data_IF_961289319109
#
_entry.id   IF_961289319109
#
_cell.length_a   1.000
_cell.length_b   1.000
_cell.length_c   1.000
_cell.angle_alpha   90.00
_cell.angle_beta   90.00
_cell.angle_gamma   90.00
#
_symmetry.space_group_name_H-M   'P 1'
#
loop_
_entity.id
_entity.type
_entity.pdbx_description
1 polymer ?
#
# COMPACT_ATOMS: atom_id res chain seq x y z
N UNK A 1 -20.70 36.79 20.76
CA UNK A 1 -19.92 37.43 19.69
C UNK A 1 -19.64 35.94 19.14
N UNK A 2 -19.95 34.59 19.53
CA UNK A 2 -19.49 33.15 19.06
C UNK A 2 -21.25 33.17 18.25
N UNK A 3 -21.98 33.43 18.39
CA UNK A 3 -23.39 33.44 18.17
C UNK A 3 -23.61 34.44 17.11
N UNK A 4 -22.92 35.25 16.48
CA UNK A 4 -22.75 36.20 15.28
C UNK A 4 -21.99 35.77 14.20
N UNK A 5 -21.11 34.61 14.59
CA UNK A 5 -20.04 34.40 14.08
C UNK A 5 -21.11 32.85 13.23
N UNK A 6 -21.21 32.28 14.19
CA UNK A 6 -22.21 30.92 13.19
C UNK A 6 -22.99 31.16 12.35
N UNK A 7 -24.17 32.72 12.80
CA UNK A 7 -25.01 33.51 12.26
C UNK A 7 -24.39 33.45 10.94
N UNK A 8 -22.90 34.13 10.50
CA UNK A 8 -22.49 34.70 9.77
C UNK A 8 -21.99 33.52 8.65
N UNK A 9 -21.53 32.21 9.20
CA UNK A 9 -20.99 31.21 8.85
C UNK A 9 -22.26 30.30 8.10
N UNK A 10 -23.24 30.01 8.83
CA UNK A 10 -24.66 29.67 8.46
C UNK A 10 -25.17 30.58 7.01
N UNK A 11 -25.18 31.73 7.09
CA UNK A 11 -25.78 32.34 5.93
C UNK A 11 -24.71 32.68 4.84
N UNK A 12 -23.52 32.20 5.41
CA UNK A 12 -22.35 32.11 4.13
C UNK A 12 -22.45 30.95 3.51
N UNK A 13 -22.94 29.57 3.96
CA UNK A 13 -23.18 28.22 3.57
C UNK A 13 -24.22 28.68 2.60
N UNK A 14 -24.92 28.72 2.81
CA UNK A 14 -26.62 29.07 2.77
C UNK A 14 -26.47 30.00 1.28
N UNK A 15 -25.96 31.24 1.13
CA UNK A 15 -25.90 31.84 -0.05
C UNK A 15 -24.92 31.01 -1.22
N UNK A 16 -23.70 29.96 -0.61
CA UNK A 16 -23.35 29.31 -1.57
C UNK A 16 -23.83 28.16 -2.31
N UNK A 17 -24.87 28.22 -1.33
CA UNK A 17 -25.51 26.67 -1.32
C UNK A 17 -26.75 27.40 -2.51
N UNK A 18 -27.16 28.26 -2.37
CA UNK A 18 -28.22 29.45 -3.23
C UNK A 18 -27.63 29.61 -4.95
N UNK A 19 -26.12 30.25 -4.81
CA UNK A 19 -25.89 30.57 -6.02
C UNK A 19 -25.14 28.84 -6.70
N UNK A 20 -25.02 28.18 -5.73
CA UNK A 20 -24.60 26.48 -6.66
C UNK A 20 -26.01 26.38 -7.49
N UNK A 21 -27.20 26.23 -6.99
CA UNK A 21 -28.42 26.19 -7.30
C UNK A 21 -28.27 27.07 -8.27
N UNK A 22 -28.44 28.24 -7.98
CA UNK A 22 -28.63 29.49 -9.60
C UNK A 22 -27.75 28.90 -10.92
N UNK A 23 -26.68 28.58 -10.32
CA UNK A 23 -25.55 27.82 -11.49
C UNK A 23 -26.39 26.61 -11.93
N UNK A 24 -26.40 25.82 -11.38
CA UNK A 24 -26.93 24.59 -11.74
C UNK A 24 -28.90 24.69 -12.39
N UNK A 25 -29.44 25.91 -11.76
CA UNK A 25 -30.71 25.51 -12.42
C UNK A 25 -30.72 26.79 -13.88
N UNK A 26 -29.85 26.90 -14.34
CA UNK A 26 -30.28 27.79 -16.17
C UNK A 26 -30.10 26.48 -16.75
N UNK A 27 -31.59 26.65 -17.58
CA UNK A 27 -31.75 25.57 -18.30
C UNK A 27 -30.55 26.02 -19.65
N UNK A 28 -29.71 24.51 -19.50
CA UNK A 28 -28.97 24.64 -20.92
C UNK A 28 -29.67 24.75 -22.20
N UNK A 29 -29.82 26.05 -22.56
CA UNK A 29 -29.84 25.94 -24.35
C UNK A 29 -29.21 25.23 -24.87
N UNK A 30 -29.38 24.32 -25.72
CA UNK A 30 -29.01 22.86 -26.13
C UNK A 30 -27.56 23.82 -27.13
N UNK A 31 -26.10 24.17 -26.66
CA UNK A 31 -25.07 24.54 -27.62
C UNK A 31 -24.31 23.37 -27.53
N UNK A 32 -23.70 22.97 -28.23
CA UNK A 32 -23.05 21.49 -28.04
C UNK A 32 -21.18 21.86 -27.63
N UNK A 33 -20.93 20.58 -27.16
CA UNK A 33 -20.04 20.68 -26.08
C UNK A 33 -18.57 21.25 -26.75
N UNK A 34 -18.60 22.66 -26.50
CA UNK A 34 -17.44 23.66 -26.97
C UNK A 34 -16.14 23.04 -25.68
N UNK A 35 -15.37 22.30 -26.55
CA UNK A 35 -14.03 21.88 -25.68
C UNK A 35 -12.97 23.20 -25.07
N UNK A 36 -13.82 24.02 -25.43
CA UNK A 36 -12.74 25.67 -25.04
C UNK A 36 -13.51 26.75 -23.63
N UNK A 37 -14.22 26.12 -23.09
CA UNK A 37 -14.72 26.91 -21.59
C UNK A 37 -13.62 26.41 -20.85
N UNK A 38 -12.53 27.71 -20.43
CA UNK A 38 -11.90 26.96 -19.17
C UNK A 38 -12.56 27.26 -17.99
N UNK A 39 -12.68 26.21 -17.05
CA UNK A 39 -12.85 25.80 -15.98
C UNK A 39 -13.44 27.18 -14.92
N UNK A 40 -14.17 27.30 -14.40
CA UNK A 40 -14.89 28.36 -13.51
C UNK A 40 -13.76 28.35 -12.57
N UNK A 41 -12.70 29.45 -12.43
CA UNK A 41 -12.23 29.37 -11.38
C UNK A 41 -12.77 30.11 -10.02
N UNK A 42 -12.66 29.46 -9.02
CA UNK A 42 -13.74 29.58 -7.60
C UNK A 42 -12.55 30.81 -6.79
N UNK A 43 -13.18 31.74 -6.28
CA UNK A 43 -12.25 32.90 -5.83
C UNK A 43 -11.36 32.51 -4.45
N UNK A 44 -11.61 30.98 -3.87
CA UNK A 44 -10.43 30.48 -3.24
C UNK A 44 -10.08 29.52 -3.12
N UNK A 45 -10.79 28.62 -4.14
CA UNK A 45 -10.41 26.90 -4.62
C UNK A 45 -9.64 26.53 -6.08
N UNK A 46 -9.65 27.98 -7.56
CA UNK A 46 -8.90 28.09 -8.31
C UNK A 46 -9.97 26.98 -8.64
N UNK A 47 -8.67 26.26 -9.92
CA UNK A 47 -9.40 25.07 -10.83
C UNK A 47 -9.21 23.89 -9.89
N UNK A 48 -10.29 23.46 -9.17
CA UNK A 48 -10.55 22.51 -8.21
C UNK A 48 -10.95 21.10 -9.13
N UNK A 49 -11.31 21.47 -10.36
CA UNK A 49 -12.11 20.18 -11.08
C UNK A 49 -11.45 19.91 -12.73
N UNK A 50 -10.25 20.34 -13.34
CA UNK A 50 -9.59 19.71 -14.39
C UNK A 50 -8.66 18.43 -14.06
N UNK A 51 -8.70 18.04 -13.43
CA UNK A 51 -8.06 16.62 -13.22
C UNK A 51 -9.05 15.74 -12.37
N UNK A 52 -9.48 15.02 -14.06
CA UNK A 52 -10.53 14.09 -13.33
C UNK A 52 -10.43 12.52 -12.54
N UNK A 53 -11.03 12.52 -11.56
CA UNK A 53 -10.46 12.03 -10.21
C UNK A 53 -10.57 10.31 -11.23
N UNK A 54 -11.27 10.11 -11.79
CA UNK A 54 -11.14 8.38 -12.55
C UNK A 54 -9.93 7.88 -12.89
N UNK A 55 -9.00 9.20 -13.30
CA UNK A 55 -7.39 8.54 -14.41
C UNK A 55 -6.62 9.99 -14.28
N UNK A 56 -6.14 10.43 -13.18
CA UNK A 56 -5.59 11.31 -12.88
C UNK A 56 -4.12 10.76 -13.74
N UNK A 57 -3.46 9.71 -13.62
CA UNK A 57 -2.34 9.68 -14.26
C UNK A 57 -2.41 10.04 -15.79
N UNK A 58 -2.85 10.01 -16.31
CA UNK A 58 -3.59 9.82 -17.74
C UNK A 58 -3.62 11.38 -18.24
N UNK A 59 -4.46 12.45 -17.26
CA UNK A 59 -4.51 13.55 -17.21
C UNK A 59 -3.25 14.22 -17.05
N UNK A 60 -2.87 13.88 -15.70
CA UNK A 60 -0.96 14.60 -15.73
C UNK A 60 -0.33 13.86 -16.69
N UNK A 61 -0.29 12.78 -17.65
CA UNK A 61 0.81 12.34 -18.66
C UNK A 61 -0.08 13.74 -20.10
N UNK A 62 -1.20 14.04 -20.19
CA UNK A 62 -1.83 14.67 -21.22
C UNK A 62 -1.63 16.30 -21.05
N UNK A 63 -1.76 16.55 -19.53
CA UNK A 63 -0.87 17.34 -19.18
C UNK A 63 0.62 18.13 -19.29
N UNK A 64 1.35 17.20 -18.99
CA UNK A 64 2.71 17.38 -19.33
C UNK A 64 3.26 17.19 -21.06
N UNK A 65 2.46 17.05 -21.60
CA UNK A 65 2.70 16.76 -23.29
C UNK A 65 2.44 18.05 -23.48
N UNK A 66 1.32 18.70 -23.33
CA UNK A 66 0.94 20.29 -23.71
C UNK A 66 1.43 21.50 -23.10
N UNK A 67 2.61 20.89 -21.37
CA UNK A 67 2.65 22.06 -20.97
C UNK A 67 4.72 21.83 -20.92
N UNK A 68 5.14 20.72 -21.27
CA UNK A 68 6.42 20.31 -20.98
C UNK A 68 6.83 18.92 -20.15
N UNK A 69 7.81 18.54 -20.15
CA UNK A 69 8.43 17.51 -19.46
C UNK A 69 8.62 17.61 -17.46
N UNK A 70 8.71 18.91 -17.34
CA UNK A 70 8.28 19.71 -15.88
C UNK A 70 7.66 20.76 -16.31
N UNK A 71 6.52 20.56 -15.26
CA UNK A 71 5.24 21.48 -15.17
C UNK A 71 4.26 21.60 -13.91
N UNK A 72 3.95 22.52 -13.59
CA UNK A 72 3.77 22.89 -12.18
C UNK A 72 1.96 22.93 -12.60
N UNK A 73 1.16 22.11 -11.44
CA UNK A 73 -0.14 22.55 -11.64
C UNK A 73 -0.53 22.52 -9.93
N UNK A 74 -1.72 22.63 -10.01
CA UNK A 74 -2.25 22.75 -8.66
C UNK A 74 -2.94 21.43 -8.21
N UNK A 75 -2.57 20.68 -7.23
CA UNK A 75 -3.58 19.92 -6.80
C UNK A 75 -4.59 20.25 -5.89
N UNK A 76 -5.62 19.76 -5.86
CA UNK A 76 -7.23 20.42 -5.20
C UNK A 76 -7.56 21.56 -5.87
N UNK A 77 -7.11 22.20 -6.85
CA UNK A 77 -6.55 23.63 -7.11
C UNK A 77 -5.69 24.62 -5.91
N UNK A 78 -5.42 23.90 -5.07
CA UNK A 78 -5.22 24.67 -3.95
C UNK A 78 -3.35 24.29 -3.44
N UNK A 79 -3.01 23.56 -4.11
CA UNK A 79 -1.56 22.66 -3.31
C UNK A 79 -0.61 22.71 -4.86
N UNK A 80 0.36 24.03 -4.66
CA UNK A 80 1.11 23.63 -5.93
C UNK A 80 2.22 22.32 -6.28
N UNK A 81 2.21 21.58 -7.05
CA UNK A 81 2.44 20.54 -6.99
C UNK A 81 3.50 20.71 -8.80
N UNK A 82 4.66 20.00 -8.11
CA UNK A 82 5.32 19.74 -9.76
C UNK A 82 5.33 18.56 -10.25
N UNK A 83 4.85 18.40 -11.68
CA UNK A 83 4.80 17.19 -12.18
C UNK A 83 5.87 17.03 -13.04
N UNK A 84 6.47 15.56 -12.96
CA UNK A 84 7.85 15.21 -13.48
C UNK A 84 7.22 13.72 -14.36
N UNK A 85 7.44 14.09 -15.77
CA UNK A 85 6.79 13.21 -16.90
C UNK A 85 8.16 12.93 -17.79
N UNK A 86 9.68 13.35 -17.70
CA UNK A 86 10.73 12.29 -18.31
C UNK A 86 11.32 11.65 -17.36
N UNK A 87 12.21 11.27 -17.83
CA UNK A 87 13.05 10.06 -17.27
C UNK A 87 14.43 10.99 -16.72
N UNK A 88 15.11 12.05 -17.51
CA UNK A 88 15.51 12.87 -17.39
C UNK A 88 15.60 13.61 -15.95
N UNK A 89 14.37 14.44 -15.73
CA UNK A 89 14.14 15.03 -14.84
C UNK A 89 13.69 14.00 -13.64
N UNK A 90 12.82 12.83 -13.59
CA UNK A 90 13.04 12.40 -12.34
C UNK A 90 14.41 11.75 -11.97
N UNK A 91 15.35 11.51 -12.58
CA UNK A 91 16.72 11.07 -12.37
C UNK A 91 17.55 12.06 -12.21
N UNK A 92 17.43 13.07 -12.77
CA UNK A 92 18.19 14.15 -11.86
C UNK A 92 17.63 14.45 -10.44
N UNK A 93 16.25 15.07 -10.19
CA UNK A 93 15.84 15.33 -8.96
C UNK A 93 15.57 14.69 -8.00
N UNK A 94 15.37 12.79 -8.53
CA UNK A 94 15.21 11.85 -7.41
C UNK A 94 16.56 11.28 -6.77
N UNK A 95 17.55 11.21 -8.01
CA UNK A 95 18.51 10.34 -7.77
C UNK A 95 19.77 11.33 -6.92
N UNK A 96 20.05 12.03 -8.43
CA UNK A 96 21.19 13.14 -8.00
C UNK A 96 21.11 14.38 -6.96
N UNK A 97 19.87 14.83 -7.48
CA UNK A 97 19.67 15.64 -5.97
C UNK A 97 18.76 15.65 -5.27
N UNK A 98 18.64 14.34 -4.84
CA UNK A 98 17.93 13.39 -3.74
C UNK A 98 17.98 13.95 -2.37
N UNK A 99 19.19 14.50 -1.80
CA UNK A 99 19.07 15.19 -0.46
C UNK A 99 18.06 16.79 -0.52
N UNK A 100 18.10 17.13 -1.87
CA UNK A 100 17.08 18.43 -1.63
C UNK A 100 15.55 18.29 -2.11
N UNK A 101 15.07 16.61 -2.63
CA UNK A 101 14.00 16.53 -2.82
C UNK A 101 13.11 14.82 -1.99
N UNK A 102 14.11 14.76 -0.62
CA UNK A 102 13.58 13.48 0.05
C UNK A 102 12.76 13.98 0.87
N UNK A 103 12.38 14.98 1.10
CA UNK A 103 11.39 15.41 2.17
C UNK A 103 9.64 14.73 1.51
N UNK A 104 9.07 14.70 2.79
CA UNK A 104 7.63 14.04 2.23
C UNK A 104 6.53 15.37 2.23
N UNK A 105 5.66 15.09 1.35
CA UNK A 105 4.15 15.75 2.02
C UNK A 105 3.71 15.81 3.08
N UNK A 106 3.52 16.65 3.93
CA UNK A 106 2.98 16.51 5.15
C UNK A 106 1.96 16.20 5.09
N UNK A 107 1.47 15.23 6.03
CA UNK A 107 0.37 14.68 6.83
C UNK A 107 -0.12 14.85 7.48
N UNK A 108 -1.13 15.79 8.23
CA UNK A 108 -1.39 16.15 9.31
C UNK A 108 -2.27 15.07 10.15
N UNK A 109 -2.77 14.17 9.13
CA UNK A 109 -3.81 13.04 9.85
C UNK A 109 -2.87 11.65 10.31
N UNK A 110 -1.74 11.43 9.08
CA UNK A 110 -0.82 10.86 9.12
C UNK A 110 0.24 10.87 10.69
N UNK A 111 0.22 12.18 11.02
CA UNK A 111 1.45 12.71 12.08
C UNK A 111 0.16 12.79 13.16
N UNK A 112 -1.31 13.14 13.06
CA UNK A 112 -2.08 13.00 14.35
C UNK A 112 -1.90 11.55 14.81
N UNK A 113 -2.40 10.81 13.68
CA UNK A 113 -2.80 9.28 13.94
C UNK A 113 -1.02 8.44 14.44
N UNK A 114 0.35 8.88 14.40
CA UNK A 114 1.09 8.28 15.04
C UNK A 114 1.83 8.83 15.95
N UNK A 115 1.31 9.72 16.93
CA UNK A 115 1.42 10.80 17.45
C UNK A 115 2.76 11.43 17.07
N UNK A 116 3.12 11.41 16.29
CA UNK A 116 4.33 12.50 15.65
C UNK A 116 4.17 14.17 15.54
N UNK A 117 5.71 14.51 15.66
CA UNK A 117 5.73 15.78 15.50
C UNK A 117 5.54 16.07 13.87
N UNK A 118 5.64 17.26 13.85
CA UNK A 118 5.74 17.15 12.24
C UNK A 118 6.92 17.30 11.48
N UNK A 119 6.94 15.88 10.52
CA UNK A 119 7.61 15.62 9.33
C UNK A 119 8.55 14.27 10.12
N UNK A 120 7.57 13.76 11.38
CA UNK A 120 8.58 12.77 12.05
C UNK A 120 7.51 11.75 12.19
N UNK A 121 6.92 11.60 11.34
CA UNK A 121 5.91 10.25 11.28
C UNK A 121 6.52 9.25 11.84
N UNK A 122 5.82 7.81 11.93
CA UNK A 122 6.83 6.73 12.34
C UNK A 122 6.91 5.56 11.00
N UNK A 123 5.38 6.30 10.31
CA UNK A 123 5.48 5.21 8.61
C UNK A 123 6.45 5.64 8.25
N UNK A 124 7.64 4.75 7.94
CA UNK A 124 9.16 5.65 6.75
C UNK A 124 8.86 6.43 5.46
N UNK A 125 7.31 6.17 4.62
CA UNK A 125 7.42 6.28 3.64
C UNK A 125 6.52 7.84 3.96
N UNK A 126 6.36 8.50 5.12
CA UNK A 126 6.01 9.80 5.45
C UNK A 126 7.15 10.57 6.42
N UNK A 127 7.59 10.18 6.64
CA UNK A 127 8.99 10.52 7.08
C UNK A 127 9.90 11.65 6.50
N UNK A 128 10.17 12.83 7.19
CA UNK A 128 11.32 13.47 6.25
C UNK A 128 12.88 12.99 6.13
N UNK A 129 13.13 13.23 5.39
CA UNK A 129 14.46 13.39 5.20
C UNK A 129 15.38 13.78 6.17
N UNK A 130 15.55 12.87 7.26
CA UNK A 130 16.73 12.92 8.59
C UNK A 130 17.39 11.82 8.81
N UNK A 131 18.18 11.68 9.83
CA UNK A 131 19.32 10.91 10.49
C UNK A 131 18.12 9.77 10.53
N UNK A 132 16.47 9.73 11.33
CA UNK A 132 16.58 9.02 12.13
C UNK A 132 15.63 8.01 10.87
N UNK A 133 15.56 8.57 9.89
CA UNK A 133 14.95 7.59 8.67
C UNK A 133 15.92 7.16 7.56
N UNK A 134 17.28 7.55 8.19
CA UNK A 134 18.45 7.15 7.68
C UNK A 134 18.73 5.69 8.06
N UNK A 135 18.88 5.78 9.51
CA UNK A 135 18.69 4.44 10.49
C UNK A 135 17.84 3.68 10.41
N UNK A 136 16.42 3.71 10.38
CA UNK A 136 15.69 3.11 9.94
C UNK A 136 15.90 2.06 8.68
N UNK A 137 15.87 2.88 7.87
CA UNK A 137 16.64 2.53 5.96
C UNK A 137 17.33 1.36 6.35
N UNK A 138 18.45 1.68 6.86
CA UNK A 138 19.55 0.75 7.46
C UNK A 138 19.29 -0.53 7.93
N UNK A 139 18.41 -0.67 9.13
CA UNK A 139 18.05 -1.67 9.45
C UNK A 139 17.19 -2.53 8.91
N UNK A 140 15.80 -1.87 8.41
CA UNK A 140 15.53 -2.90 7.43
C UNK A 140 16.01 -3.26 6.23
N UNK A 141 16.79 -2.45 5.91
CA UNK A 141 17.68 -2.88 4.54
C UNK A 141 18.28 -4.28 4.80
N UNK A 142 19.27 -4.25 6.22
CA UNK A 142 19.96 -5.20 6.35
C UNK A 142 18.62 -6.57 7.02
N UNK A 143 17.71 -6.25 7.61
CA UNK A 143 16.77 -7.52 7.37
C UNK A 143 15.98 -8.24 6.09
N UNK A 144 15.59 -6.86 5.68
CA UNK A 144 14.90 -7.67 4.54
C UNK A 144 15.56 -6.98 3.34
N UNK A 145 16.74 -7.17 3.09
CA UNK A 145 17.21 -6.50 2.17
C UNK A 145 18.48 -7.87 1.18
N UNK A 146 19.10 -7.41 0.02
CA UNK A 146 19.71 -8.45 -0.58
C UNK A 146 20.51 -9.76 0.40
N UNK A 147 21.09 -8.81 1.02
CA UNK A 147 21.71 -9.79 2.34
C UNK A 147 21.00 -10.94 3.20
N UNK A 148 19.58 -10.52 3.06
CA UNK A 148 18.78 -11.04 4.07
C UNK A 148 17.90 -12.53 3.13
N UNK A 149 18.04 -11.58 1.62
CA UNK A 149 16.85 -12.52 0.79
C UNK A 149 16.85 -13.92 0.44
N UNK A 150 18.32 -14.62 0.73
CA UNK A 150 18.62 -15.87 0.51
C UNK A 150 17.82 -16.92 1.96
N UNK A 151 17.80 -16.14 3.00
CA UNK A 151 17.32 -16.82 3.90
C UNK A 151 15.44 -16.59 3.83
N UNK A 152 15.06 -15.98 3.18
CA UNK A 152 13.64 -16.20 2.68
C UNK A 152 12.79 -17.21 1.84
N UNK A 153 14.41 -17.31 1.04
CA UNK A 153 13.81 -18.47 0.30
C UNK A 153 12.76 -19.86 0.36
N UNK A 154 13.45 -20.26 1.43
CA UNK A 154 12.92 -21.58 2.23
C UNK A 154 11.36 -21.08 2.44
N UNK A 155 11.04 -20.10 3.14
CA UNK A 155 10.12 -19.86 3.48
C UNK A 155 9.31 -19.21 2.27
N UNK A 156 9.40 -18.39 1.51
CA UNK A 156 8.83 -18.14 0.20
C UNK A 156 8.21 -19.30 -0.63
N UNK A 157 9.46 -20.04 -0.95
CA UNK A 157 9.12 -21.59 -1.48
C UNK A 157 7.98 -22.39 -1.36
N UNK A 158 7.72 -22.26 0.30
CA UNK A 158 6.77 -23.03 1.29
C UNK A 158 5.41 -22.65 1.42
N UNK A 159 5.34 -21.20 1.21
CA UNK A 159 3.96 -20.31 1.09
C UNK A 159 3.80 -19.92 -0.22
N UNK A 160 4.67 -20.50 -1.33
CA UNK A 160 3.87 -20.71 -2.45
C UNK A 160 3.83 -21.75 -3.10
N UNK A 161 4.08 -23.40 -2.77
CA UNK A 161 3.56 -23.65 -2.11
C UNK A 161 2.18 -24.56 -1.60
N UNK A 162 2.05 -23.77 -0.80
CA UNK A 162 0.96 -23.61 0.07
C UNK A 162 -0.56 -22.86 -1.22
N UNK A 163 0.18 -21.72 -1.24
CA UNK A 163 -1.15 -21.06 -2.24
C UNK A 163 -1.07 -21.89 -3.51
N UNK A 164 -0.40 -22.57 -3.56
CA UNK A 164 -1.35 -23.60 -5.08
C UNK A 164 -1.91 -24.67 -4.68
N UNK A 165 -1.97 -24.97 -3.88
CA UNK A 165 -2.35 -25.90 -2.78
C UNK A 165 -4.47 -25.65 -2.46
N UNK A 166 -4.31 -24.28 -2.00
CA UNK A 166 -5.48 -23.71 -1.58
C UNK A 166 -6.04 -22.97 -2.85
N UNK A 167 -5.51 -22.50 -3.78
CA UNK A 167 -5.81 -22.75 -4.80
C UNK A 167 -6.24 -23.75 -6.05
N UNK A 168 -6.19 -24.74 -5.43
CA UNK A 168 -6.33 -26.48 -6.09
C UNK A 168 -7.83 -26.51 -5.46
N UNK A 169 -7.31 -26.17 -3.72
CA UNK A 169 -8.90 -26.80 -3.27
C UNK A 169 -10.36 -25.94 -3.40
N UNK A 170 -10.11 -24.53 -3.47
CA UNK A 170 -11.17 -23.61 -4.17
C UNK A 170 -11.25 -23.82 -5.48
N UNK A 171 -10.97 -24.64 -6.23
CA UNK A 171 -11.36 -25.22 -7.56
C UNK A 171 -12.43 -26.52 -7.19
N UNK A 172 -12.84 -26.77 -6.28
CA UNK A 172 -13.68 -28.05 -5.79
C UNK A 172 -13.41 -29.41 -6.76
N UNK A 173 -12.30 -29.53 -6.91
CA UNK A 173 -11.95 -31.07 -8.01
C UNK A 173 -12.28 -30.55 -9.49
N UNK A 174 -13.05 -29.35 -10.06
CA UNK A 174 -13.36 -29.14 -11.48
C UNK A 174 -11.83 -29.21 -12.17
N UNK A 175 -11.96 -30.65 -12.84
CA UNK A 175 -11.27 -30.77 -13.85
C UNK A 175 -10.59 -29.56 -15.16
N UNK A 176 -11.66 -29.12 -15.42
CA UNK A 176 -12.44 -28.30 -17.00
C UNK A 176 -11.89 -26.93 -16.03
N UNK A 177 -11.81 -26.85 -14.66
CA UNK A 177 -11.66 -25.67 -14.41
C UNK A 177 -12.40 -24.40 -13.48
N UNK A 178 -12.59 -23.72 -12.60
CA UNK A 178 -13.35 -22.62 -12.23
C UNK A 178 -13.47 -21.16 -12.36
N UNK A 179 -14.57 -20.50 -12.54
CA UNK A 179 -14.43 -19.37 -12.18
C UNK A 179 -13.92 -18.64 -10.96
N UNK A 180 -12.92 -17.50 -10.93
CA UNK A 180 -12.20 -17.26 -9.68
C UNK A 180 -12.37 -15.76 -9.80
N UNK A 181 -12.47 -15.05 -9.01
CA UNK A 181 -12.14 -13.59 -9.42
C UNK A 181 -10.42 -13.24 -7.97
N UNK A 182 -9.95 -12.16 -8.29
CA UNK A 182 -8.85 -11.41 -7.84
C UNK A 182 -9.14 -11.26 -6.42
N UNK A 183 -10.48 -11.21 -6.22
CA UNK A 183 -10.79 -10.45 -4.46
C UNK A 183 -10.38 -11.99 -3.78
N UNK A 184 -10.90 -13.55 -4.29
CA UNK A 184 -9.81 -15.01 -3.68
C UNK A 184 -9.03 -15.20 -3.68
N UNK A 185 -8.34 -14.23 -4.75
CA UNK A 185 -6.86 -14.57 -4.87
C UNK A 185 -6.08 -14.16 -3.78
N UNK A 186 -5.96 -12.41 -4.43
CA UNK A 186 -5.74 -11.71 -3.32
C UNK A 186 -4.84 -12.11 -1.90
N UNK A 187 -5.97 -12.51 -1.08
CA UNK A 187 -5.71 -12.97 0.32
C UNK A 187 -4.80 -14.15 0.30
N UNK A 188 -4.80 -15.16 -0.37
CA UNK A 188 -3.71 -15.95 -0.25
C UNK A 188 -2.41 -15.98 -0.61
N UNK A 189 -2.58 -14.76 -1.78
CA UNK A 189 -0.75 -13.99 -1.97
C UNK A 189 -1.09 -12.97 -0.52
N UNK A 190 -1.17 -12.42 -0.06
CA UNK A 190 -0.83 -11.20 1.14
C UNK A 190 -0.50 -12.28 1.91
N UNK A 191 -1.24 -13.18 2.49
CA UNK A 191 -0.87 -14.84 3.38
C UNK A 191 0.91 -14.99 2.94
N UNK A 192 0.72 -15.33 1.92
CA UNK A 192 2.35 -15.80 1.87
C UNK A 192 3.52 -14.66 2.06
N UNK A 193 3.16 -13.18 2.41
CA UNK A 193 4.00 -12.41 2.44
C UNK A 193 4.07 -12.30 3.89
N UNK A 194 3.12 -12.59 4.69
CA UNK A 194 3.52 -12.60 6.52
C UNK A 194 3.96 -13.81 7.25
N UNK A 195 4.24 -14.37 6.44
CA UNK A 195 5.04 -15.90 6.91
C UNK A 195 6.15 -15.42 8.15
N UNK A 196 6.09 -15.11 8.83
CA UNK A 196 6.43 -14.67 9.97
C UNK A 196 6.76 -15.89 11.65
N UNK A 197 6.42 -17.02 10.62
CA UNK A 197 6.77 -18.48 11.18
C UNK A 197 7.55 -19.74 10.57
N UNK A 198 8.40 -20.20 11.28
CA UNK A 198 8.82 -21.31 10.52
C UNK A 198 8.12 -22.64 10.18
N UNK A 199 6.85 -22.81 10.87
CA UNK A 199 6.05 -23.28 11.11
C UNK A 199 4.49 -23.08 9.27
N UNK A 200 4.08 -23.94 9.32
CA UNK A 200 2.99 -23.84 8.18
C UNK A 200 2.79 -22.48 8.41
N UNK A 201 2.04 -21.72 7.17
CA UNK A 201 1.64 -20.53 6.66
C UNK A 201 0.06 -20.88 7.19
N UNK A 202 -0.28 -19.67 8.51
CA UNK A 202 -1.71 -19.79 8.91
C UNK A 202 -2.49 -19.95 7.91
N UNK A 203 -4.01 -20.60 8.56
CA UNK A 203 -5.27 -20.20 7.54
C UNK A 203 -5.20 -18.91 7.61
N UNK A 204 -6.16 -18.84 6.16
CA UNK A 204 -7.06 -17.45 5.44
C UNK A 204 -7.73 -16.78 7.10
N UNK A 205 -8.44 -17.45 7.90
CA UNK A 205 -9.11 -17.00 8.93
C UNK A 205 -8.27 -16.85 10.27
N UNK A 206 -7.55 -17.01 10.04
CA UNK A 206 -6.08 -16.72 11.68
C UNK A 206 -6.56 -15.10 11.78
N UNK A 207 -6.99 -14.70 13.05
CA UNK A 207 -7.42 -13.51 13.70
C UNK A 207 -6.46 -12.52 13.60
N UNK A 208 -4.90 -13.16 13.80
CA UNK A 208 -3.73 -12.21 13.91
C UNK A 208 -3.57 -11.91 12.35
N UNK A 209 -3.79 -12.26 10.96
CA UNK A 209 -3.62 -12.20 9.95
C UNK A 209 -4.78 -11.10 9.57
N UNK A 210 -5.96 -11.60 9.46
CA UNK A 210 -6.86 -10.44 9.91
C UNK A 210 -6.58 -9.25 10.52
N UNK A 211 -6.07 -8.92 11.64
CA UNK A 211 -5.86 -7.81 12.47
C UNK A 211 -4.84 -6.94 11.82
N UNK A 212 -3.76 -8.24 11.22
CA UNK A 212 -2.80 -7.40 9.92
C UNK A 212 -3.27 -6.69 9.12
N UNK A 213 -4.03 -7.29 8.27
CA UNK A 213 -4.75 -6.88 7.13
C UNK A 213 -5.73 -5.82 7.11
N UNK A 214 -6.39 -5.87 8.49
CA UNK A 214 -7.74 -4.78 8.75
C UNK A 214 -7.00 -3.51 8.90
N UNK A 215 -6.00 -3.95 9.92
CA UNK A 215 -5.11 -2.07 10.14
C UNK A 215 -4.29 -1.74 9.17
N UNK A 216 -4.08 -2.91 8.03
CA UNK A 216 -2.96 -2.02 7.22
C UNK A 216 -4.19 -1.47 5.87
N UNK A 217 -5.31 -2.06 5.83
CA UNK A 217 -6.46 -1.70 5.10
C UNK A 217 -6.84 0.14 5.36
N UNK A 218 -7.25 0.48 7.31
CA UNK A 218 -7.41 1.33 7.52
C UNK A 218 -5.76 2.53 7.28
N UNK A 219 -4.78 2.29 7.39
CA UNK A 219 -4.06 2.79 7.34
C UNK A 219 -4.16 3.69 5.99
N UNK A 220 -3.44 2.28 5.24
CA UNK A 220 -3.48 2.61 3.73
C UNK A 220 -4.79 3.68 2.97
N UNK A 221 -6.25 3.27 3.68
CA UNK A 221 -6.93 3.82 2.95
C UNK A 221 -7.18 5.71 3.60
N UNK A 222 -6.16 6.13 4.82
CA UNK A 222 -6.08 7.00 5.82
C UNK A 222 -5.07 8.54 4.80
N UNK A 223 -4.14 7.17 4.96
CA UNK A 223 -2.86 7.73 3.27
C UNK A 223 -3.55 7.93 2.26
N UNK A 224 -4.07 7.40 1.60
CA UNK A 224 -4.48 7.89 0.31
C UNK A 224 -5.48 8.56 0.46
N UNK A 225 -6.51 8.76 1.33
CA UNK A 225 -7.85 9.64 1.62
C UNK A 225 -6.86 11.01 2.02
N UNK A 226 -6.67 11.95 1.72
CA UNK A 226 -6.95 13.63 2.62
C UNK A 226 -7.45 13.89 3.35
N UNK A 227 -8.06 14.08 4.92
CA UNK A 227 -8.29 14.68 5.34
C UNK A 227 -8.32 16.31 5.41
N UNK A 228 -9.32 16.68 6.31
CA UNK A 228 -9.69 18.25 6.28
C UNK A 228 -8.21 18.69 7.12
N UNK A 229 -7.85 18.06 8.05
CA UNK A 229 -6.59 18.72 8.45
C UNK A 229 -5.11 18.21 7.48
N UNK A 230 -5.18 17.97 6.56
CA UNK A 230 -4.13 18.06 5.65
C UNK A 230 -4.27 18.98 4.56
N UNK A 231 -5.98 19.67 4.34
CA UNK A 231 -5.95 20.96 3.75
C UNK A 231 -5.88 22.09 4.54
N UNK A 232 -6.12 21.76 5.35
CA UNK A 232 -6.25 22.89 6.65
C UNK A 232 -5.28 23.17 7.74
N UNK A 233 -4.04 23.29 7.43
CA UNK A 233 -2.97 23.15 8.32
C UNK A 233 -3.04 23.87 10.22
N UNK A 234 -3.96 24.60 10.47
CA UNK A 234 -4.36 24.89 11.76
C UNK A 234 -4.96 24.17 12.22
N UNK A 235 -6.53 22.97 11.54
CA UNK A 235 -6.72 21.68 11.90
C UNK A 235 -5.89 20.74 12.58
N UNK A 236 -4.54 21.01 12.41
CA UNK A 236 -3.46 20.04 13.82
C UNK A 236 -3.78 20.32 14.93
N UNK A 237 -3.89 21.40 15.63
CA UNK A 237 -4.25 21.87 16.48
C UNK A 237 -5.71 21.53 17.34
N UNK A 238 -6.10 20.10 17.08
CA UNK A 238 -7.86 20.15 17.85
C UNK A 238 -7.59 19.65 18.68
N UNK A 239 -8.31 20.21 19.37
CA UNK A 239 -8.73 20.03 21.31
C UNK A 239 -8.51 18.60 21.29
N UNK A 240 -8.21 18.24 22.59
CA UNK A 240 -8.49 16.61 22.86
C UNK A 240 -10.14 16.07 22.86
N UNK A 241 -11.23 17.05 22.55
CA UNK A 241 -12.21 16.67 22.99
C UNK A 241 -12.86 16.50 21.82
N UNK A 242 -12.77 16.37 20.83
CA UNK A 242 -13.05 16.39 19.23
C UNK A 242 -12.94 14.93 19.04
N UNK A 243 -14.14 14.29 18.01
CA UNK A 243 -13.85 12.64 17.65
C UNK A 243 -12.82 12.57 16.71
N UNK A 244 -12.62 13.24 15.82
CA UNK A 244 -11.32 13.09 15.29
C UNK A 244 -9.94 12.66 15.77
N UNK A 245 -9.55 13.34 16.99
CA UNK A 245 -8.66 13.46 17.35
C UNK A 245 -8.63 11.92 18.05
N UNK A 246 -9.50 11.58 19.39
CA UNK A 246 -9.66 10.27 19.65
C UNK A 246 -10.12 9.33 18.74
N UNK A 247 -10.59 9.16 17.81
CA UNK A 247 -10.34 8.11 16.58
C UNK A 247 -8.76 7.83 16.04
N UNK A 248 -7.92 9.06 16.08
CA UNK A 248 -6.65 8.56 15.54
C UNK A 248 -5.72 8.50 16.90
N UNK A 249 -6.02 8.79 17.92
CA UNK A 249 -5.50 7.52 19.38
C UNK A 249 -5.90 6.64 19.64
N UNK A 250 -6.97 6.46 19.28
CA UNK A 250 -7.74 4.66 19.39
C UNK A 250 -7.11 4.01 18.04
N UNK A 251 -6.69 4.29 16.90
CA UNK A 251 -5.97 3.87 15.90
C UNK A 251 -4.39 3.47 16.31
N UNK A 252 -4.05 4.58 16.65
CA UNK A 252 -2.62 5.18 17.47
C UNK A 252 -2.27 3.48 18.26
N UNK A 253 -3.28 3.83 19.06
CA UNK A 253 -3.10 2.57 20.23
C UNK A 253 -3.00 1.04 20.00
N UNK A 254 -4.27 0.81 18.97
CA UNK A 254 -4.69 -0.59 18.38
C UNK A 254 -3.03 -1.05 17.59
N UNK A 255 -2.40 0.04 16.64
CA UNK A 255 -1.33 -0.20 15.85
C UNK A 255 -0.14 -0.21 16.37
N UNK A 256 -0.17 0.44 17.75
CA UNK A 256 1.24 0.43 18.74
C UNK A 256 1.05 -1.59 19.54
N UNK A 257 -0.29 -1.35 20.30
CA UNK A 257 -0.30 -2.58 20.86
C UNK A 257 -0.11 -3.86 19.54
N UNK A 258 -0.52 -4.18 18.07
CA UNK A 258 -0.06 -4.97 17.49
C UNK A 258 1.11 -4.93 17.06
N UNK A 259 1.58 -3.69 16.42
CA UNK A 259 3.53 -4.06 16.60
C UNK A 259 4.23 -4.22 17.60
N UNK A 260 3.83 -4.14 18.81
CA UNK A 260 4.60 -4.47 20.14
C UNK A 260 4.64 -5.81 19.79
N UNK A 261 3.20 -6.62 19.96
CA UNK A 261 3.41 -8.00 19.93
C UNK A 261 3.46 -8.49 19.21
N UNK A 262 3.31 -8.18 17.59
CA UNK A 262 4.48 -9.10 16.41
C UNK A 262 5.74 -8.49 17.23
N UNK A 263 6.48 -7.45 17.33
CA UNK A 263 8.03 -7.54 17.46
C UNK A 263 8.63 -8.36 18.69
N UNK A 264 7.85 -8.46 20.17
CA UNK A 264 7.97 -9.52 20.64
C UNK A 264 7.90 -10.99 20.62
N UNK A 265 7.20 -11.38 19.85
CA UNK A 265 6.71 -13.13 18.98
C UNK A 265 8.04 -12.98 18.19
N UNK A 266 8.56 -11.81 16.95
CA UNK A 266 9.65 -12.32 16.13
C UNK A 266 10.75 -12.44 17.46
N UNK A 267 11.12 -11.69 18.52
CA UNK A 267 12.18 -11.67 18.97
C UNK A 267 11.61 -12.81 19.96
N UNK A 268 11.00 -13.09 20.83
CA UNK A 268 11.00 -14.32 21.26
C UNK A 268 10.81 -15.52 20.65
N UNK A 269 10.83 -15.60 19.40
CA UNK A 269 11.01 -16.82 18.93
C UNK A 269 11.78 -17.87 18.46
N UNK A 270 11.75 -18.82 18.76
CA UNK A 270 13.51 -20.08 18.48
C UNK A 270 13.45 -20.43 17.43
N UNK A 271 13.37 -19.55 16.33
CA UNK A 271 13.43 -19.78 14.86
C UNK A 271 14.17 -18.07 14.30
N UNK A 272 14.93 -18.29 13.11
CA UNK A 272 15.05 -17.25 12.51
C UNK A 272 13.79 -16.49 11.85
N UNK A 273 13.94 -15.30 11.77
CA UNK A 273 13.03 -14.01 11.58
C UNK A 273 13.43 -12.88 11.34
N UNK A 274 12.64 -11.78 10.34
CA UNK A 274 13.21 -10.44 10.67
C UNK A 274 13.79 -9.99 11.33
N UNK A 275 12.95 -9.58 12.57
CA UNK A 275 13.00 -9.01 13.82
C UNK A 275 14.08 -9.15 14.37
N UNK A 276 14.51 -10.81 14.49
CA UNK A 276 16.58 -11.24 15.00
C UNK A 276 17.31 -10.63 14.31
N UNK A 277 17.03 -10.90 13.07
CA UNK A 277 18.14 -10.32 11.78
C UNK A 277 17.91 -8.54 12.32
N UNK A 278 17.16 -8.00 12.40
CA UNK A 278 17.18 -6.28 12.69
C UNK A 278 17.79 -6.28 14.15
N UNK A 279 17.46 -6.80 15.21
CA UNK A 279 18.06 -6.82 16.10
C UNK A 279 19.36 -6.46 16.44
N UNK A 280 20.23 -8.18 15.95
CA UNK A 280 21.24 -7.90 15.70
C UNK A 280 22.22 -7.16 14.46
N UNK A 281 21.17 -6.76 13.84
CA UNK A 281 22.03 -5.17 13.16
C UNK A 281 22.04 -4.03 13.79
N UNK A 282 20.70 -3.72 14.81
CA UNK A 282 20.91 -2.92 15.51
C UNK A 282 22.07 -2.57 16.49
N UNK A 283 22.42 -3.86 17.25
CA UNK A 283 23.21 -4.06 17.89
C UNK A 283 24.84 -3.11 17.90
N UNK A 284 25.21 -3.24 15.77
CA UNK A 284 26.65 -3.14 15.47
C UNK A 284 26.21 -1.56 15.18
N UNK A 285 25.07 -0.69 15.01
CA UNK A 285 25.07 0.57 14.78
C UNK A 285 25.07 1.10 15.69
N UNK A 286 23.77 1.31 16.23
CA UNK A 286 23.27 2.19 17.45
C UNK A 286 21.66 1.55 18.07
N UNK A 287 21.74 1.57 19.51
CA UNK A 287 20.82 1.43 20.08
C UNK A 287 19.52 2.37 19.71
N UNK A 288 18.42 1.73 18.30
CA UNK A 288 17.28 1.76 17.91
C UNK A 288 16.33 1.71 19.29
N UNK A 289 15.21 2.28 19.85
CA UNK A 289 14.55 1.73 20.49
C UNK A 289 13.62 1.08 19.99
N UNK A 290 13.18 -0.48 20.97
CA UNK A 290 12.29 -1.48 20.07
C UNK A 290 11.33 -1.06 19.44
N UNK A 291 10.80 0.11 19.91
CA UNK A 291 9.17 0.24 19.02
C UNK A 291 9.24 1.03 17.74
N UNK A 292 10.57 1.83 17.49
CA UNK A 292 10.95 2.81 16.69
C UNK A 292 11.51 1.28 15.51
N UNK A 293 11.75 0.22 15.94
CA UNK A 293 11.86 -0.93 15.12
C UNK A 293 11.66 -1.71 14.72
N UNK A 294 10.11 -2.25 16.12
CA UNK A 294 8.58 -2.88 15.46
C UNK A 294 8.07 -1.80 14.27
N UNK A 295 7.94 -0.63 14.24
CA UNK A 295 7.43 0.10 13.46
C UNK A 295 7.93 0.13 12.07
N UNK A 296 9.41 0.55 12.06
CA UNK A 296 10.00 0.11 10.66
C UNK A 296 10.03 -1.33 10.00
N UNK A 297 10.11 -2.95 10.56
CA UNK A 297 9.85 -3.92 10.65
C UNK A 297 8.09 -3.74 9.99
N UNK A 298 7.66 -3.67 10.60
CA UNK A 298 5.85 -3.81 10.01
C UNK A 298 5.76 -3.37 9.39
N UNK A 299 5.77 -1.96 8.91
CA UNK A 299 5.42 -0.88 7.75
C UNK A 299 6.26 -1.58 6.58
N UNK A 300 7.23 -2.33 7.02
CA UNK A 300 8.24 -2.75 5.87
C UNK A 300 7.39 -4.02 5.24
N UNK A 301 6.81 -4.46 5.98
CA UNK A 301 6.07 -6.05 5.58
C UNK A 301 4.82 -5.61 4.95
N UNK A 302 4.54 -5.01 5.49
CA UNK A 302 2.86 -4.55 4.89
C UNK A 302 3.04 -3.91 3.78
N UNK A 303 3.26 -3.12 3.42
CA UNK A 303 4.50 -1.90 2.14
C UNK A 303 4.32 -3.68 0.94
N UNK A 304 5.00 -4.41 1.15
CA UNK A 304 5.36 -5.69 0.83
C UNK A 304 4.05 -6.52 0.57
N UNK A 305 3.36 -6.68 1.47
CA UNK A 305 2.09 -7.30 1.26
C UNK A 305 1.13 -6.72 0.15
N UNK A 306 1.14 -5.81 0.14
CA UNK A 306 -0.05 -4.75 -1.13
C UNK A 306 0.67 -4.72 -2.11
N UNK A 307 2.18 -4.63 -2.51
CA UNK A 307 2.35 -4.38 -3.80
C UNK A 307 2.89 -5.47 -3.87
N UNK A 308 3.46 -6.50 -3.47
CA UNK A 308 3.86 -7.83 -4.09
C UNK A 308 2.37 -8.11 -4.70
N UNK A 309 1.79 -8.81 -4.12
CA UNK A 309 0.07 -9.37 -4.54
C UNK A 309 -0.39 -8.32 -5.12
N UNK A 310 -0.05 -7.46 -5.66
CA UNK A 310 -0.92 -6.49 -6.38
C UNK A 310 -0.31 -6.58 -7.91
N UNK A 311 1.33 -6.58 -7.71
CA UNK A 311 2.27 -6.77 -9.11
C UNK A 311 2.31 -7.79 -10.26
N UNK A 312 1.19 -6.64 -11.32
CA UNK A 312 1.09 -8.21 -12.35
C UNK A 312 1.99 -7.53 -13.50
N UNK A 313 3.65 -8.01 -13.42
CA UNK A 313 3.87 -8.00 -15.22
C UNK A 313 4.73 -6.61 -15.30
N UNK A 314 6.02 -6.66 -15.54
CA UNK A 314 6.71 -5.51 -15.85
C UNK A 314 8.28 -5.51 -15.95
N UNK A 315 8.96 -6.20 -14.91
CA UNK A 315 9.90 -6.57 -14.90
C UNK A 315 10.44 -7.77 -16.04
N UNK A 316 11.62 -7.89 -16.42
CA UNK A 316 12.53 -8.81 -17.07
C UNK A 316 13.16 -9.57 -16.09
N UNK A 317 13.29 -9.12 -15.00
CA UNK A 317 14.46 -9.32 -13.56
C UNK A 317 13.75 -10.33 -12.69
N UNK A 318 14.07 -11.59 -12.88
CA UNK A 318 13.31 -12.31 -11.73
C UNK A 318 13.34 -11.91 -10.19
N UNK A 319 12.32 -11.12 -9.95
CA UNK A 319 12.41 -10.99 -8.13
C UNK A 319 11.37 -11.72 -8.22
N UNK A 320 11.18 -11.42 -6.37
CA UNK A 320 9.98 -12.84 -6.16
C UNK A 320 8.57 -12.76 -6.29
N UNK A 321 8.18 -11.67 -6.72
CA UNK A 321 6.64 -11.12 -7.58
C UNK A 321 7.05 -12.29 -8.78
N UNK A 322 8.04 -12.40 -9.24
CA UNK A 322 7.57 -12.88 -10.62
C UNK A 322 7.94 -14.75 -10.43
N UNK A 323 8.63 -15.20 -9.39
CA UNK A 323 8.22 -16.00 -9.26
C UNK A 323 6.99 -16.87 -8.79
N UNK A 324 6.41 -16.14 -8.63
CA UNK A 324 4.74 -16.41 -8.07
C UNK A 324 4.28 -16.68 -9.40
N UNK A 325 3.92 -15.28 -9.87
CA UNK A 325 3.07 -15.59 -11.10
C UNK A 325 3.86 -17.01 -11.94
N UNK A 326 4.96 -17.26 -11.81
CA UNK A 326 5.62 -18.33 -12.51
C UNK A 326 4.94 -19.54 -12.32
N UNK A 327 4.57 -19.77 -11.21
CA UNK A 327 4.13 -21.00 -10.65
C UNK A 327 2.89 -20.56 -10.71
N UNK A 328 1.60 -19.98 -10.64
CA UNK A 328 0.18 -19.93 -10.78
C UNK A 328 0.61 -19.84 -12.34
N UNK A 329 1.17 -19.80 -13.18
CA UNK A 329 1.45 -20.30 -14.95
C UNK A 329 2.10 -21.29 -14.93
N UNK A 330 2.69 -21.78 -14.44
CA UNK A 330 3.12 -23.23 -14.59
C UNK A 330 2.35 -24.18 -14.11
N UNK A 331 1.65 -24.10 -12.74
CA UNK A 331 -0.30 -24.53 -12.80
C UNK A 331 -1.38 -24.74 -13.16
N UNK A 332 -1.96 -23.44 -13.18
CA UNK A 332 -3.20 -23.14 -13.99
C UNK A 332 -3.19 -23.02 -15.81
N UNK A 333 -4.01 -22.88 -16.41
CA UNK A 333 -4.17 -22.09 -17.29
C UNK A 333 -5.16 -21.23 -17.02
N UNK A 334 -4.79 -19.71 -17.34
CA UNK A 334 -5.87 -18.66 -16.61
C UNK A 334 -6.69 -18.44 -18.39
N UNK A 335 -8.05 -18.03 -18.29
CA UNK A 335 -8.52 -17.95 -19.07
C UNK A 335 -9.78 -17.24 -19.17
N UNK A 336 -10.31 -16.47 -20.20
CA UNK A 336 -11.01 -15.39 -19.68
C UNK A 336 -12.79 -16.11 -19.60
N UNK A 337 -13.80 -14.92 -18.82
CA UNK A 337 -14.71 -15.97 -18.62
C UNK A 337 -15.49 -15.46 -19.68
N UNK A 338 -16.77 -17.09 -20.18
CA UNK A 338 -17.01 -16.16 -21.48
C UNK A 338 -18.63 -15.44 -21.05
N UNK A 339 -18.16 -14.48 -22.41
CA UNK A 339 -18.81 -12.87 -22.14
C UNK A 339 -18.41 -12.21 -21.32
N UNK A 340 -17.22 -11.97 -20.66
CA UNK A 340 -16.61 -10.92 -19.76
C UNK A 340 -15.43 -10.20 -20.47
N UNK A 341 -15.19 -9.15 -20.69
CA UNK A 341 -14.31 -8.45 -21.73
C UNK A 341 -13.08 -8.32 -20.05
N UNK A 342 -12.36 -9.21 -20.76
CA UNK A 342 -11.23 -8.79 -19.46
C UNK A 342 -10.05 -7.70 -19.91
N UNK A 343 -10.21 -6.38 -19.08
CA UNK A 343 -9.41 -5.38 -19.70
C UNK A 343 -8.11 -5.34 -18.27
N UNK A 344 -6.75 -5.50 -18.37
CA UNK A 344 -6.08 -5.94 -17.62
C UNK A 344 -5.27 -4.91 -16.97
N UNK A 345 -5.91 -3.56 -18.05
CA UNK A 345 -5.65 -2.05 -17.49
C UNK A 345 -6.47 -1.79 -16.81
N UNK A 346 -7.88 -2.31 -16.36
CA UNK A 346 -8.68 -1.51 -15.39
C UNK A 346 -8.56 -0.98 -14.09
N UNK A 347 -8.04 0.27 -13.85
CA UNK A 347 -7.96 0.40 -12.51
C UNK A 347 -9.00 1.12 -12.00
N UNK A 348 -9.18 1.41 -10.69
CA UNK A 348 -9.81 2.01 -10.20
C UNK A 348 -9.23 2.99 -9.16
N UNK A 349 -9.48 4.70 -8.97
CA UNK A 349 -8.70 5.56 -8.42
C UNK A 349 -9.55 5.45 -7.01
N UNK A 350 -8.71 4.97 -5.78
CA UNK A 350 -9.26 5.63 -4.29
C UNK A 350 -7.89 6.22 -3.78
N UNK A 351 -8.68 7.19 -3.62
CA UNK A 351 -7.66 8.61 -3.04
C UNK A 351 -6.64 9.24 -4.03
N UNK A 352 -5.75 8.75 -3.62
CA UNK A 352 -4.29 9.47 -3.99
C UNK A 352 -3.64 7.85 -4.92
N UNK A 353 -4.51 6.81 -4.79
CA UNK A 353 -3.77 5.55 -5.93
C UNK A 353 -4.64 5.04 -6.79
N UNK A 354 -4.16 4.46 -7.11
CA UNK A 354 -4.83 3.48 -8.52
C UNK A 354 -4.56 1.84 -8.35
N UNK A 355 -5.86 1.25 -8.01
CA UNK A 355 -5.88 -0.02 -8.10
C UNK A 355 -6.19 -0.68 -8.78
N UNK A 356 -6.25 -2.06 -9.12
CA UNK A 356 -6.74 -2.90 -10.32
C UNK A 356 -8.02 -3.38 -10.01
N UNK A 357 -9.33 -3.09 -10.92
CA UNK A 357 -10.30 -3.46 -10.35
C UNK A 357 -10.43 -4.96 -10.08
N UNK A 358 -11.61 -5.74 -9.18
CA UNK A 358 -11.91 -6.72 -9.46
C UNK A 358 -11.97 -7.44 -10.44
N UNK A 359 -11.25 -8.61 -11.07
CA UNK A 359 -10.63 -9.34 -12.22
C UNK A 359 -11.53 -10.95 -11.97
N UNK A 360 -12.82 -11.24 -12.82
CA UNK A 360 -13.03 -12.84 -12.65
C UNK A 360 -12.68 -13.19 -13.85
N UNK A 361 -11.67 -14.46 -13.62
CA UNK A 361 -11.05 -15.18 -14.73
C UNK A 361 -11.55 -16.96 -14.31
N UNK A 362 -11.10 -17.82 -15.26
CA UNK A 362 -11.26 -19.02 -15.54
C UNK A 362 -9.52 -19.62 -14.98
N UNK A 363 -9.75 -20.27 -14.03
CA UNK A 363 -8.59 -20.80 -13.67
C UNK A 363 -8.53 -22.84 -14.14
N UNK A 364 -7.86 -23.14 -15.01
CA UNK A 364 -7.77 -24.43 -15.09
C UNK A 364 -6.50 -25.46 -14.93
N UNK A 365 -6.74 -26.13 -13.89
CA UNK A 365 -5.16 -26.93 -13.94
C UNK A 365 -4.99 -27.46 -15.09
N UNK A 366 -3.76 -26.97 -15.44
CA UNK A 366 -3.01 -28.43 -16.24
C UNK A 366 -2.85 -29.51 -17.02
N UNK A 367 -3.40 -30.61 -15.82
CA UNK A 367 -3.70 -32.05 -15.87
C UNK A 367 -3.40 -32.76 -14.02
N UNK A 368 -3.76 -33.61 -14.19
CA UNK A 368 -3.48 -34.55 -12.57
C UNK A 368 -2.64 -34.36 -12.49
N UNK A 369 -1.12 -34.45 -13.37
CA UNK A 369 0.08 -34.58 -13.26
C UNK A 369 0.39 -33.50 -12.10
N UNK A 370 0.03 -31.83 -12.12
CA UNK A 370 0.10 -30.86 -11.79
C UNK A 370 -0.40 -30.89 -10.36
N UNK A 371 -1.98 -31.47 -10.04
CA UNK A 371 -2.60 -31.44 -9.45
C UNK A 371 -1.52 -32.45 -8.26
N UNK A 372 -1.37 -33.09 -8.36
CA UNK A 372 -0.11 -34.46 -7.79
C UNK A 372 0.90 -33.86 -7.44
N UNK A 373 1.42 -32.99 -8.10
CA UNK A 373 2.73 -32.44 -7.60
C UNK A 373 2.40 -31.31 -6.95
N UNK A 374 1.60 -30.62 -6.85
CA UNK A 374 0.83 -29.19 -5.46
C UNK A 374 1.12 -30.23 -4.69
N UNK A 375 -0.33 -30.82 -4.37
CA UNK A 375 -0.77 -31.61 -3.73
C UNK A 375 0.89 -32.53 -2.06
N UNK A 376 1.53 -32.42 -3.05
CA UNK A 376 3.23 -33.13 -2.57
C UNK A 376 4.00 -32.36 -2.00
N UNK A 377 4.16 -31.18 -2.82
CA UNK A 377 4.88 -29.28 -2.64
C UNK A 377 5.22 -29.46 -1.07
N UNK A 378 3.64 -29.02 -0.46
CA UNK A 378 4.41 -28.04 0.91
C UNK A 378 4.76 -29.11 1.91
N UNK A 379 4.55 -30.56 2.02
CA UNK A 379 5.05 -31.53 3.23
C UNK A 379 6.72 -31.58 2.59
N UNK A 380 6.99 -31.72 1.50
CA UNK A 380 8.58 -31.74 1.35
C UNK A 380 9.06 -30.37 1.52
N UNK A 381 8.96 -29.32 1.22
CA UNK A 381 9.18 -27.92 1.54
C UNK A 381 9.47 -27.92 3.30
N UNK A 382 8.21 -28.39 3.84
CA UNK A 382 8.42 -28.27 4.91
C UNK A 382 9.71 -29.02 5.81
N UNK A 383 9.59 -30.33 5.26
CA UNK A 383 10.75 -31.47 5.55
C UNK A 383 11.98 -30.41 5.36
N UNK A 384 12.10 -29.72 4.06
CA UNK A 384 13.61 -29.04 3.97
C UNK A 384 13.69 -27.59 4.91
N UNK A 385 12.46 -27.30 5.27
CA UNK A 385 12.47 -26.03 6.08
C UNK A 385 13.04 -26.28 7.51
N UNK A 386 12.68 -27.15 8.37
CA UNK A 386 13.24 -28.01 8.97
C UNK A 386 14.72 -28.18 9.25
N UNK A 387 15.44 -28.33 7.79
CA UNK A 387 16.76 -28.59 7.96
C UNK A 387 17.31 -27.41 7.69
N UNK A 388 16.84 -26.56 6.95
CA UNK A 388 17.62 -25.15 6.52
C UNK A 388 17.52 -23.93 7.55
N UNK A 389 16.54 -23.99 8.36
CA UNK A 389 15.75 -22.71 9.28
C UNK A 389 16.81 -23.54 10.71
N UNK A 390 17.27 -24.93 11.12
CA UNK A 390 17.75 -25.67 12.09
C UNK A 390 17.51 -24.86 13.18
N UNK A 391 17.92 -25.85 14.37
CA UNK A 391 17.81 -25.04 15.73
C UNK A 391 19.08 -24.28 16.21
N UNK A 392 18.33 -23.04 16.64
CA UNK A 392 19.29 -22.15 17.37
C UNK A 392 20.89 -22.75 17.29
N UNK A 393 21.61 -23.49 17.70
CA UNK A 393 23.05 -23.98 18.06
C UNK A 393 23.73 -23.97 17.30
N UNK A 394 23.62 -23.69 15.56
CA UNK A 394 24.55 -23.55 14.60
C UNK A 394 25.10 -22.46 13.72
N UNK A 395 24.87 -21.22 15.06
CA UNK A 395 25.18 -19.80 14.33
C UNK A 395 26.28 -19.29 15.61
N UNK A 396 27.32 -20.15 15.39
CA UNK A 396 28.68 -19.04 15.32
C UNK A 396 29.63 -20.03 14.60
N UNK A 397 30.10 -18.91 13.83
CA UNK A 397 31.16 -18.87 12.69
C UNK A 397 30.77 -17.65 11.86
#
# INVERSE_FOLDING_TARGET
MIANLAIVVVFGIDLMTLLYMITQHQPSRRAEPDEKRPPLKLPLIGDLHSSPIDKPLANWDDWARRNGPITVSRLFGIAPVVILNSYEAVTELSSRRSQWYSNRPRSATMEIINGAEPGQSRFTMMHDYDDHLTLHSQTASSSLGALAAPRYRPLTELGNKQLLCDLSDALHGCPDGATISTATIYPHLERTQVTLRPANPPPPEDELLQEIIGTQAQVTHLAANPSLPDLIPTLRQLPESTSLKRAADELFATQLDLYTRLFHRGRDSDSWNPTEEALATAEKYTAVPGLDLAFALATSIQGGMETSSRQRRGSTTVRPPAARVANLLWAFDIMPVEGEEMDPWAMTVVGFMAMSKELRMRLKPRGDWVMEAIKRGPKIAAEDLDQVIGSVNDVEG
#
